data_IF_499081511539
#
_entry.id   IF_499081511539
#
_cell.length_a   1.000
_cell.length_b   1.000
_cell.length_c   1.000
_cell.angle_alpha   90.00
_cell.angle_beta   90.00
_cell.angle_gamma   90.00
#
_symmetry.space_group_name_H-M   'P 1'
#
loop_
_entity.id
_entity.type
_entity.pdbx_description
1 polymer ?
#
# COMPACT_ATOMS: atom_id res chain seq x y z
N UNK A 1 57.59 -50.42 -27.96
CA UNK A 1 56.63 -50.82 -27.27
C UNK A 1 55.58 -49.80 -26.66
N UNK A 2 54.65 -50.06 -27.78
CA UNK A 2 53.53 -48.61 -27.60
C UNK A 2 52.04 -49.47 -26.46
N UNK A 3 52.15 -48.21 -25.08
CA UNK A 3 51.42 -48.57 -24.29
C UNK A 3 50.49 -47.36 -24.25
N UNK A 4 48.74 -47.20 -25.02
CA UNK A 4 48.05 -46.60 -25.48
C UNK A 4 47.48 -46.59 -23.97
N UNK A 5 47.53 -45.51 -23.28
CA UNK A 5 46.91 -44.68 -21.97
C UNK A 5 45.31 -45.13 -22.56
N UNK A 6 44.48 -46.41 -22.20
CA UNK A 6 43.04 -46.65 -22.01
C UNK A 6 42.41 -45.39 -21.72
N UNK A 7 41.50 -44.67 -22.90
CA UNK A 7 40.10 -43.52 -22.41
C UNK A 7 39.62 -43.90 -21.24
N UNK A 8 39.31 -45.10 -20.99
CA UNK A 8 38.70 -45.37 -19.84
C UNK A 8 39.00 -45.04 -18.48
N UNK A 9 40.64 -45.35 -18.27
CA UNK A 9 41.13 -45.01 -17.11
C UNK A 9 41.25 -43.15 -16.94
N UNK A 10 41.22 -42.69 -17.78
CA UNK A 10 40.95 -41.14 -18.01
C UNK A 10 39.98 -40.53 -17.14
N UNK A 11 38.66 -41.16 -16.98
CA UNK A 11 37.29 -41.32 -17.22
C UNK A 11 37.48 -41.02 -15.76
N UNK A 12 38.12 -42.36 -14.75
CA UNK A 12 37.70 -42.57 -13.62
C UNK A 12 38.86 -41.94 -12.72
N UNK A 13 39.69 -41.32 -12.87
CA UNK A 13 40.29 -40.73 -12.17
C UNK A 13 39.53 -38.89 -12.36
N UNK A 14 39.15 -38.44 -13.60
CA UNK A 14 38.10 -37.54 -13.42
C UNK A 14 37.21 -37.48 -12.46
N UNK A 15 36.30 -38.95 -12.27
CA UNK A 15 35.20 -38.57 -11.24
C UNK A 15 35.27 -38.75 -10.30
N UNK A 16 36.76 -39.17 -9.30
CA UNK A 16 37.31 -39.17 -7.64
C UNK A 16 37.63 -37.46 -7.59
N UNK A 17 38.11 -36.86 -8.27
CA UNK A 17 38.15 -35.52 -8.23
C UNK A 17 37.28 -34.77 -7.94
N UNK A 18 36.20 -34.91 -8.64
CA UNK A 18 34.89 -33.82 -8.48
C UNK A 18 34.01 -33.83 -7.11
N UNK A 19 34.44 -35.21 -6.21
CA UNK A 19 33.95 -35.41 -5.06
C UNK A 19 34.69 -34.75 -3.86
N UNK A 20 35.33 -33.82 -4.13
CA UNK A 20 36.36 -33.25 -3.09
C UNK A 20 36.45 -31.67 -3.22
N UNK A 21 35.34 -31.08 -4.23
CA UNK A 21 35.34 -29.73 -4.26
C UNK A 21 33.66 -29.20 -4.12
N UNK A 22 32.77 -30.52 -3.43
CA UNK A 22 30.86 -29.79 -3.55
C UNK A 22 31.17 -29.57 -2.13
N UNK A 23 31.82 -29.30 -1.02
CA UNK A 23 31.83 -29.26 0.22
C UNK A 23 31.65 -27.32 0.07
N UNK A 24 31.03 -27.01 -1.02
CA UNK A 24 31.15 -25.24 -0.99
C UNK A 24 30.03 -25.02 0.69
N UNK A 25 31.08 -24.26 1.12
CA UNK A 25 30.73 -23.34 2.28
C UNK A 25 29.55 -22.46 1.88
N UNK A 26 28.39 -23.13 2.16
CA UNK A 26 27.32 -21.69 2.32
C UNK A 26 27.32 -20.50 3.47
N UNK A 27 28.43 -20.56 3.01
CA UNK A 27 29.48 -18.66 3.56
C UNK A 27 27.92 -17.88 3.25
N UNK A 28 26.81 -18.16 3.93
CA UNK A 28 25.74 -16.97 3.85
C UNK A 28 26.69 -15.84 3.86
N UNK A 29 26.63 -15.01 2.32
CA UNK A 29 27.50 -13.77 2.14
C UNK A 29 26.77 -12.56 3.43
N UNK A 30 27.75 -12.08 4.04
CA UNK A 30 27.99 -11.55 5.22
C UNK A 30 27.16 -10.33 4.04
N UNK A 31 26.26 -9.76 4.29
CA UNK A 31 25.58 -8.52 3.41
C UNK A 31 26.60 -7.44 4.31
N UNK A 32 26.93 -6.59 3.71
CA UNK A 32 27.44 -5.71 4.47
C UNK A 32 27.37 -4.69 5.07
N UNK A 33 27.51 -4.59 6.00
CA UNK A 33 26.80 -3.97 7.79
C UNK A 33 26.28 -3.06 7.10
N UNK A 34 24.85 -2.47 6.52
CA UNK A 34 24.12 -1.35 6.36
C UNK A 34 25.01 -0.03 7.57
N UNK A 35 24.98 1.16 7.20
CA UNK A 35 24.85 2.12 7.69
C UNK A 35 24.11 3.41 7.67
N UNK A 36 22.82 3.95 8.46
CA UNK A 36 22.07 4.93 8.56
C UNK A 36 22.62 6.24 9.17
N UNK A 37 21.89 7.05 8.78
CA UNK A 37 22.99 8.52 9.69
C UNK A 37 21.31 8.45 10.72
N UNK A 38 21.80 8.19 11.98
CA UNK A 38 21.23 8.67 13.00
C UNK A 38 20.13 10.50 13.10
N UNK A 39 19.03 9.89 13.15
CA UNK A 39 18.29 10.61 12.94
C UNK A 39 18.06 11.86 14.43
N UNK A 40 18.02 13.17 14.23
CA UNK A 40 18.43 13.75 15.50
C UNK A 40 16.92 14.55 15.82
N UNK A 41 15.99 13.10 16.81
CA UNK A 41 15.19 13.72 17.18
C UNK A 41 15.12 13.43 18.70
N UNK A 42 14.33 15.11 19.50
CA UNK A 42 14.40 15.54 20.63
C UNK A 42 12.90 16.38 20.49
N UNK A 43 12.02 16.31 21.54
CA UNK A 43 11.16 17.47 21.75
C UNK A 43 10.98 18.92 21.30
N UNK A 44 12.40 19.09 21.85
CA UNK A 44 12.73 21.12 21.47
C UNK A 44 12.55 21.16 19.69
N UNK A 45 12.85 20.03 19.06
CA UNK A 45 12.71 19.92 17.58
C UNK A 45 10.87 19.74 17.09
N UNK A 46 9.91 19.54 18.10
CA UNK A 46 8.76 19.78 17.32
C UNK A 46 8.25 21.45 17.20
N UNK A 47 8.08 21.32 15.62
CA UNK A 47 7.60 22.77 15.11
C UNK A 47 5.96 22.72 14.67
N UNK A 48 5.17 21.54 14.60
CA UNK A 48 3.93 21.47 15.48
C UNK A 48 3.15 19.88 15.79
N UNK A 49 2.03 20.69 16.16
CA UNK A 49 1.63 19.10 17.02
C UNK A 49 -0.33 19.44 15.97
N UNK A 50 -0.60 17.98 15.12
CA UNK A 50 -2.06 18.14 14.78
C UNK A 50 -2.84 17.12 14.48
N UNK A 51 -3.51 16.99 14.34
CA UNK A 51 -4.93 15.79 14.88
C UNK A 51 -5.86 15.29 13.87
N UNK A 52 -6.04 14.19 13.07
CA UNK A 52 -6.64 13.98 12.35
C UNK A 52 -7.71 13.04 12.48
N UNK A 53 -9.03 12.98 13.21
CA UNK A 53 -10.08 12.42 13.35
C UNK A 53 -10.48 11.88 12.03
N UNK A 54 -10.50 10.31 12.29
CA UNK A 54 -10.37 9.39 11.05
C UNK A 54 -12.34 8.89 10.84
N UNK A 55 -12.87 8.48 9.95
CA UNK A 55 -13.77 7.74 10.35
C UNK A 55 -13.96 6.24 10.29
N UNK A 56 -13.94 5.49 10.85
CA UNK A 56 -13.53 4.21 11.60
C UNK A 56 -14.87 3.65 11.80
N UNK A 57 -14.67 2.01 10.81
CA UNK A 57 -16.13 1.02 11.04
C UNK A 57 -15.19 0.00 11.76
N UNK A 58 -15.70 -0.51 12.80
CA UNK A 58 -15.49 -1.73 13.48
C UNK A 58 -15.76 -2.90 12.51
N UNK A 59 -16.53 -3.48 11.63
CA UNK A 59 -16.89 -4.25 10.74
C UNK A 59 -16.06 -3.87 9.05
N UNK A 60 -15.62 -3.08 8.95
CA UNK A 60 -14.34 -2.46 8.00
C UNK A 60 -15.34 -1.74 7.28
N UNK A 61 -14.32 -0.53 6.23
CA UNK A 61 -15.42 0.27 4.88
C UNK A 61 -16.54 -0.35 4.44
N UNK A 62 -17.21 0.55 4.45
CA UNK A 62 -18.53 0.47 4.18
C UNK A 62 -18.35 0.83 2.44
N UNK A 63 -18.74 -0.51 1.95
CA UNK A 63 -19.20 -0.58 0.31
C UNK A 63 -20.30 -1.05 0.04
N UNK A 64 -21.45 0.21 -0.10
CA UNK A 64 -22.94 -0.45 0.00
C UNK A 64 -23.36 0.78 -1.15
N UNK A 65 -24.37 0.09 -2.03
CA UNK A 65 -25.35 0.96 -3.27
C UNK A 65 -26.34 0.85 -2.19
N UNK A 66 -27.26 2.05 -2.15
CA UNK A 66 -28.71 2.74 -1.45
C UNK A 66 -29.17 3.49 -3.19
N UNK A 67 -30.60 3.37 -3.27
CA UNK A 67 -31.40 4.34 -3.78
C UNK A 67 -32.29 5.25 -2.98
N UNK A 68 -32.13 6.45 -3.42
CA UNK A 68 -33.02 7.41 -2.91
C UNK A 68 -33.84 7.79 -4.05
N UNK A 69 -35.57 7.66 -4.17
CA UNK A 69 -36.16 8.01 -5.24
C UNK A 69 -35.33 7.76 -6.21
N UNK A 70 -34.83 8.40 -6.79
CA UNK A 70 -33.94 8.53 -8.81
C UNK A 70 -32.50 8.43 -9.04
N UNK A 71 -31.97 8.80 -7.41
CA UNK A 71 -30.89 9.10 -6.72
C UNK A 71 -29.61 7.46 -6.59
N UNK A 72 -29.25 6.96 -7.14
CA UNK A 72 -28.18 6.12 -6.70
C UNK A 72 -27.28 6.59 -5.40
N UNK A 73 -26.91 6.45 -4.27
CA UNK A 73 -25.58 6.16 -3.80
C UNK A 73 -24.56 5.30 -3.43
N UNK A 74 -23.65 5.67 -3.57
CA UNK A 74 -22.49 4.49 -3.56
C UNK A 74 -21.67 4.93 -2.38
N UNK A 75 -22.10 4.76 -1.02
CA UNK A 75 -21.59 4.46 0.39
C UNK A 75 -19.66 4.27 0.07
N UNK A 76 -18.82 4.70 0.44
CA UNK A 76 -17.62 4.13 0.05
C UNK A 76 -17.24 4.87 1.69
N UNK A 77 -16.81 5.06 2.88
CA UNK A 77 -16.59 5.43 4.02
C UNK A 77 -15.70 4.30 5.07
N UNK A 78 -15.47 5.14 5.86
CA UNK A 78 -15.07 4.09 7.20
C UNK A 78 -13.74 3.27 7.05
N UNK A 79 -12.32 3.74 6.29
CA UNK A 79 -11.45 3.11 6.18
C UNK A 79 -10.22 3.27 7.10
N UNK A 80 -10.95 4.01 8.31
CA UNK A 80 -9.69 3.99 9.52
C UNK A 80 -8.26 4.60 9.13
N UNK A 81 -7.08 3.59 9.50
CA UNK A 81 -5.72 4.25 9.38
C UNK A 81 -5.12 4.14 7.87
N UNK A 82 -6.30 3.44 6.83
CA UNK A 82 -6.05 2.53 5.67
C UNK A 82 -6.41 3.18 4.36
N UNK A 83 -7.47 4.34 4.47
CA UNK A 83 -8.08 5.45 3.73
C UNK A 83 -7.07 6.03 2.54
N UNK A 84 -5.90 6.42 2.80
CA UNK A 84 -4.51 6.57 1.82
C UNK A 84 -4.42 5.26 0.86
N UNK A 85 -3.53 4.53 1.94
CA UNK A 85 -3.22 3.15 1.02
C UNK A 85 -4.36 2.45 0.14
N UNK A 86 -5.94 2.20 0.56
CA UNK A 86 -6.42 1.65 0.26
C UNK A 86 -7.65 2.58 -0.92
N UNK A 87 -7.08 3.74 -1.30
CA UNK A 87 -8.09 4.82 -1.71
C UNK A 87 -8.38 4.18 -2.89
N UNK A 88 -7.83 4.54 -4.05
CA UNK A 88 -7.79 3.68 -5.53
C UNK A 88 -8.51 2.40 -5.67
N UNK A 89 -8.59 1.57 -4.48
CA UNK A 89 -8.78 0.11 -4.84
C UNK A 89 -10.32 0.08 -4.02
N UNK A 90 -11.14 0.63 -2.97
CA UNK A 90 -12.26 1.06 -2.78
C UNK A 90 -12.98 2.06 -3.71
N UNK A 91 -12.19 3.24 -4.41
CA UNK A 91 -12.75 3.61 -5.35
C UNK A 91 -12.89 3.00 -6.72
N UNK A 92 -12.32 2.05 -6.75
CA UNK A 92 -12.68 1.04 -8.32
C UNK A 92 -13.68 0.16 -8.07
N UNK A 93 -13.81 -0.35 -6.79
CA UNK A 93 -15.15 -0.85 -6.47
C UNK A 93 -16.14 0.08 -6.51
N UNK A 94 -16.58 1.05 -5.83
CA UNK A 94 -17.33 1.81 -5.96
C UNK A 94 -17.89 2.49 -7.46
N UNK A 95 -16.89 2.41 -8.04
CA UNK A 95 -16.63 3.28 -10.01
C UNK A 95 -17.64 1.86 -10.28
N UNK A 96 -17.41 0.42 -9.92
CA UNK A 96 -17.97 -0.48 -10.65
C UNK A 96 -19.40 -0.51 -10.37
N UNK A 97 -19.94 0.13 -9.36
CA UNK A 97 -21.12 0.33 -8.64
C UNK A 97 -22.22 1.08 -9.59
N UNK A 98 -21.03 3.09 -9.29
CA UNK A 98 -21.71 3.82 -10.05
C UNK A 98 -22.02 3.55 -11.89
N UNK A 99 -20.71 2.66 -12.16
CA UNK A 99 -20.89 2.43 -13.85
C UNK A 99 -22.45 1.55 -14.20
N UNK A 100 -22.69 0.80 -13.35
CA UNK A 100 -24.07 -0.17 -13.35
C UNK A 100 -25.72 0.51 -13.40
N UNK A 101 -25.07 1.79 -13.07
CA UNK A 101 -26.38 2.60 -13.25
C UNK A 101 -26.76 3.09 -14.51
N UNK A 102 -25.63 3.36 -15.50
CA UNK A 102 -25.71 3.79 -16.57
C UNK A 102 -25.83 5.08 -16.78
N UNK A 103 -25.61 6.15 -15.42
CA UNK A 103 -25.87 7.13 -15.50
C UNK A 103 -24.29 7.95 -15.74
N UNK A 104 -24.20 9.44 -16.68
CA UNK A 104 -23.34 9.79 -17.24
C UNK A 104 -22.75 11.05 -16.56
N UNK A 105 -23.62 11.50 -15.39
CA UNK A 105 -22.96 11.96 -14.29
C UNK A 105 -23.12 11.72 -13.05
N UNK A 106 -21.85 12.00 -12.06
CA UNK A 106 -21.21 11.89 -10.61
C UNK A 106 -21.25 12.82 -9.93
N UNK A 107 -21.83 13.00 -8.77
CA UNK A 107 -21.66 13.98 -7.57
C UNK A 107 -20.59 13.13 -6.69
N UNK A 108 -19.34 13.78 -5.90
CA UNK A 108 -18.41 12.92 -4.96
C UNK A 108 -18.45 13.51 -3.86
N UNK A 109 -18.40 13.37 -2.84
CA UNK A 109 -18.33 13.81 -1.69
C UNK A 109 -17.92 13.75 -1.29
N UNK A 110 -16.98 14.56 -0.72
CA UNK A 110 -15.58 14.40 0.07
C UNK A 110 -14.49 14.61 -1.12
N UNK A 111 -13.06 15.27 -0.53
CA UNK A 111 -12.26 15.50 -1.25
C UNK A 111 -10.92 15.67 -0.60
N UNK A 112 -10.84 14.70 0.10
CA UNK A 112 -9.46 13.39 0.61
C UNK A 112 -9.22 12.24 -0.45
N UNK A 113 -8.88 11.20 0.14
CA UNK A 113 -7.65 10.51 -0.72
C UNK A 113 -8.95 9.51 -1.55
N UNK A 114 -9.60 9.03 -1.07
CA UNK A 114 -10.91 7.96 -1.38
C UNK A 114 -11.71 9.20 -2.85
N UNK A 115 -12.16 10.55 -2.34
CA UNK A 115 -13.02 10.95 -3.36
C UNK A 115 -11.95 11.59 -3.91
N UNK A 116 -11.10 11.81 -4.20
CA UNK A 116 -9.68 12.27 -5.03
C UNK A 116 -9.89 10.92 -6.02
N UNK A 117 -9.98 9.78 -5.70
CA UNK A 117 -9.27 8.81 -6.18
C UNK A 117 -10.85 8.12 -7.26
N UNK A 118 -11.84 8.32 -6.48
CA UNK A 118 -13.08 8.19 -7.31
C UNK A 118 -13.09 8.64 -8.16
N UNK A 119 -13.60 10.49 -7.88
CA UNK A 119 -13.93 11.28 -8.93
C UNK A 119 -12.65 11.24 -10.49
N UNK A 120 -11.33 10.74 -10.38
CA UNK A 120 -10.58 10.10 -11.15
C UNK A 120 -10.85 9.03 -11.89
N UNK A 121 -11.40 8.65 -11.07
CA UNK A 121 -11.41 6.97 -11.53
C UNK A 121 -12.87 6.99 -12.62
N UNK A 122 -14.00 7.58 -11.89
CA UNK A 122 -15.32 7.99 -12.80
C UNK A 122 -14.71 9.33 -14.33
N UNK A 123 -14.34 9.85 -13.87
CA UNK A 123 -13.78 10.64 -15.45
C UNK A 123 -13.28 9.50 -16.22
N UNK A 124 -12.25 9.60 -15.73
CA UNK A 124 -11.69 8.19 -16.85
C UNK A 124 -12.49 7.01 -17.55
N UNK A 125 -13.68 6.94 -16.97
CA UNK A 125 -14.60 6.02 -17.50
C UNK A 125 -16.11 7.26 -18.15
N UNK A 126 -15.54 8.14 -18.77
CA UNK A 126 -16.32 8.95 -19.34
C UNK A 126 -17.53 10.16 -18.36
N UNK A 127 -17.44 9.73 -17.20
CA UNK A 127 -18.58 10.64 -16.29
C UNK A 127 -17.88 11.76 -16.23
N UNK A 128 -19.02 12.64 -16.52
CA UNK A 128 -18.86 14.44 -15.51
C UNK A 128 -18.81 14.30 -14.60
N UNK A 129 -18.00 15.16 -13.63
CA UNK A 129 -17.80 14.55 -12.07
C UNK A 129 -17.74 16.24 -11.74
N UNK A 130 -18.50 16.08 -10.95
CA UNK A 130 -18.32 17.19 -9.55
C UNK A 130 -17.99 16.90 -8.08
N UNK A 131 -16.90 17.33 -7.66
CA UNK A 131 -16.59 17.19 -5.90
C UNK A 131 -17.41 18.53 -5.41
N UNK A 132 -18.10 17.90 -4.23
CA UNK A 132 -18.47 18.66 -2.90
C UNK A 132 -17.79 18.07 -1.69
N UNK A 133 -17.17 18.94 -1.42
CA UNK A 133 -16.44 18.66 0.03
C UNK A 133 -16.90 20.31 0.96
N UNK A 134 -16.43 20.41 2.01
CA UNK A 134 -16.33 21.27 3.29
C UNK A 134 -14.72 21.73 2.50
N UNK A 135 -13.97 21.07 3.26
CA UNK A 135 -12.14 20.90 3.00
C UNK A 135 -11.82 20.57 1.78
N UNK A 136 -10.70 20.81 1.26
CA UNK A 136 -9.66 20.33 0.43
C UNK A 136 -8.31 20.54 0.73
N UNK A 137 -7.57 19.93 -0.27
CA UNK A 137 -5.94 19.94 0.03
C UNK A 137 -5.49 21.23 -0.23
N UNK A 138 -4.61 21.11 1.34
CA UNK A 138 -4.28 20.72 1.89
C UNK A 138 -4.57 20.47 3.14
N UNK A 139 -5.66 20.45 3.23
CA UNK A 139 -6.57 21.44 4.63
C UNK A 139 -7.52 19.86 5.14
N UNK A 140 -7.00 18.69 4.53
CA UNK A 140 -8.04 17.37 4.64
C UNK A 140 -7.39 17.01 5.72
N UNK A 141 -8.27 15.58 6.38
CA UNK A 141 -8.00 14.47 6.97
C UNK A 141 -6.44 13.65 6.36
N UNK A 142 -6.85 13.48 4.71
CA UNK A 142 -5.70 12.88 4.68
C UNK A 142 -4.69 13.19 4.71
N UNK A 143 -4.47 14.92 5.01
CA UNK A 143 -3.14 15.71 4.49
C UNK A 143 -2.37 15.28 5.69
N UNK A 144 -3.19 14.92 6.73
CA UNK A 144 -2.79 14.41 8.23
C UNK A 144 -1.81 12.76 8.29
N UNK A 145 -2.14 12.49 7.42
CA UNK A 145 -1.55 10.96 7.02
C UNK A 145 -0.15 11.10 7.03
N UNK A 146 0.85 9.85 7.75
CA UNK A 146 2.26 9.09 7.28
C UNK A 146 2.22 8.68 6.00
N UNK A 147 1.10 8.10 5.72
CA UNK A 147 0.57 7.58 4.22
C UNK A 147 1.96 6.71 3.82
N UNK A 148 2.12 5.27 4.13
CA UNK A 148 2.84 3.98 2.88
C UNK A 148 1.52 3.38 2.63
N UNK A 149 1.88 2.40 1.92
CA UNK A 149 1.32 1.23 1.50
C UNK A 149 1.27 0.25 2.32
N UNK A 150 -0.10 0.29 2.91
CA UNK A 150 -0.54 -1.02 4.06
C UNK A 150 -2.00 -1.88 3.22
N UNK A 151 -1.28 -3.05 2.83
CA UNK A 151 -2.76 -3.45 2.90
C UNK A 151 -3.19 -3.76 4.23
N UNK A 152 -3.00 -4.13 5.37
CA UNK A 152 -3.00 -4.18 6.79
C UNK A 152 -4.43 -3.82 7.10
N UNK A 153 -5.46 -4.11 7.72
CA UNK A 153 -6.26 -3.71 8.44
C UNK A 153 -6.15 -3.10 9.78
N UNK A 154 -6.29 -1.92 10.08
CA UNK A 154 -6.95 -1.46 11.40
C UNK A 154 -7.68 -1.72 12.26
N UNK A 155 -8.28 -2.39 13.22
CA UNK A 155 -9.44 -2.27 13.28
C UNK A 155 -9.79 -4.38 14.14
N UNK A 156 -11.18 -4.25 14.55
CA UNK A 156 -11.00 -5.68 15.82
C UNK A 156 -11.37 -6.31 14.41
N UNK A 157 -10.65 -7.71 14.64
CA UNK A 157 -10.57 -9.19 13.85
C UNK A 157 -12.07 -9.45 13.96
N UNK A 158 -12.45 -9.23 15.03
CA UNK A 158 -13.83 -10.37 15.12
C UNK A 158 -14.74 -9.95 14.20
N UNK A 159 -15.74 -9.14 13.76
CA UNK A 159 -16.11 -8.55 13.55
C UNK A 159 -16.24 -8.51 12.09
N UNK A 160 -15.25 -9.40 11.59
CA UNK A 160 -15.17 -9.37 9.69
C UNK A 160 -15.86 -10.63 8.99
N UNK A 161 -16.85 -10.60 8.10
CA UNK A 161 -16.87 -11.82 7.43
C UNK A 161 -15.45 -12.27 6.19
N UNK A 162 -16.33 -13.55 6.03
CA UNK A 162 -15.38 -13.86 4.93
C UNK A 162 -15.42 -13.01 3.24
N UNK A 163 -16.99 -12.16 3.58
CA UNK A 163 -17.20 -11.55 2.19
C UNK A 163 -16.16 -10.02 2.38
N UNK A 164 -16.55 -10.02 3.51
CA UNK A 164 -15.39 -8.18 3.73
C UNK A 164 -13.99 -8.83 3.33
N UNK A 165 -13.75 -9.75 3.91
CA UNK A 165 -11.85 -10.39 3.83
C UNK A 165 -11.51 -10.38 2.45
N UNK A 166 -12.65 -10.86 1.39
CA UNK A 166 -12.41 -11.18 0.08
C UNK A 166 -13.09 -10.18 -0.71
N UNK A 167 -13.16 -9.04 -0.13
CA UNK A 167 -14.22 -7.44 -1.02
C UNK A 167 -12.22 -6.71 -0.67
N UNK A 168 -12.01 -6.57 0.62
CA UNK A 168 -10.66 -5.89 1.20
C UNK A 168 -9.48 -6.40 0.32
N UNK A 169 -9.54 -8.22 0.23
CA UNK A 169 -8.20 -8.48 -0.83
C UNK A 169 -7.87 -7.49 -2.23
N UNK A 170 -8.98 -7.62 -2.73
CA UNK A 170 -9.26 -7.29 -3.40
C UNK A 170 -9.19 -5.71 -4.06
N UNK A 171 -9.55 -5.08 -3.67
CA UNK A 171 -9.49 -3.59 -3.02
C UNK A 171 -7.76 -3.31 -2.77
N UNK A 172 -7.12 -3.76 -2.07
CA UNK A 172 -5.93 -3.94 -1.50
C UNK A 172 -5.04 -4.43 -2.87
N UNK A 173 -5.05 -5.63 -3.71
CA UNK A 173 -4.59 -5.55 -4.65
C UNK A 173 -4.68 -4.46 -5.80
N UNK A 174 -5.81 -4.19 -6.65
CA UNK A 174 -6.43 -2.81 -7.10
C UNK A 174 -5.63 -1.43 -6.77
N UNK A 175 -5.59 -1.71 -5.47
CA UNK A 175 -4.56 -0.41 -4.62
C UNK A 175 -3.32 -0.13 -4.83
N UNK A 176 -3.05 -1.28 -5.08
CA UNK A 176 -1.22 -1.49 -4.87
C UNK A 176 -1.16 -1.37 -6.37
N UNK A 177 -1.37 -1.89 -7.52
CA UNK A 177 -1.43 -1.43 -9.09
C UNK A 177 -1.79 -0.35 -9.30
N UNK A 178 -2.54 0.55 -8.83
CA UNK A 178 -2.98 1.72 -9.15
C UNK A 178 -1.64 2.68 -8.47
N UNK A 179 -1.19 2.17 -7.28
CA UNK A 179 -0.11 3.38 -6.48
C UNK A 179 1.33 2.71 -6.90
N UNK A 180 1.57 1.95 -7.83
CA UNK A 180 2.33 1.84 -9.17
C UNK A 180 2.34 2.52 -10.36
N UNK A 181 1.22 3.19 -10.84
CA UNK A 181 1.31 3.52 -12.19
C UNK A 181 1.50 4.78 -11.56
N UNK A 182 1.71 5.13 -10.07
CA UNK A 182 1.77 6.55 -10.01
C UNK A 182 2.97 6.78 -8.85
N UNK A 183 3.74 5.82 -9.44
CA UNK A 183 5.10 6.38 -8.66
C UNK A 183 6.11 7.19 -9.66
N UNK A 184 5.94 8.12 -9.20
CA UNK A 184 6.98 9.45 -9.27
C UNK A 184 7.22 10.54 -8.43
N UNK A 185 8.06 11.39 -8.91
CA UNK A 185 8.15 12.45 -8.20
C UNK A 185 7.04 13.28 -8.29
N UNK A 186 6.30 13.79 -8.99
CA UNK A 186 4.78 14.33 -9.68
C UNK A 186 3.66 13.91 -8.16
N UNK A 187 3.25 12.72 -8.64
CA UNK A 187 2.68 12.22 -7.49
C UNK A 187 3.26 11.94 -5.44
N UNK A 188 4.47 12.09 -5.39
CA UNK A 188 5.45 11.93 -4.22
C UNK A 188 5.05 10.25 -3.89
N UNK A 189 4.95 9.46 -4.76
CA UNK A 189 4.94 8.20 -4.76
C UNK A 189 6.49 7.77 -5.40
N UNK A 190 6.65 6.63 -4.07
CA UNK A 190 7.71 5.88 -4.48
C UNK A 190 8.25 4.88 -3.39
N UNK A 191 8.97 3.88 -4.53
CA UNK A 191 9.09 3.14 -2.92
C UNK A 191 10.37 3.19 -2.22
N UNK A 192 9.97 2.79 -1.38
CA UNK A 192 11.18 3.03 0.17
C UNK A 192 11.47 1.22 0.80
N UNK A 193 12.35 1.20 1.60
CA UNK A 193 12.81 0.21 1.78
C UNK A 193 12.11 0.66 3.87
N UNK A 194 11.26 -0.42 4.27
CA UNK A 194 10.86 -0.20 5.50
C UNK A 194 11.69 -1.44 6.31
N UNK A 195 11.42 -0.94 8.22
CA UNK A 195 12.05 -1.94 8.92
C UNK A 195 10.89 -1.88 10.28
N UNK A 196 10.29 -2.75 10.84
CA UNK A 196 9.82 -3.11 11.79
C UNK A 196 10.65 -4.27 12.50
N UNK A 197 10.80 -3.18 13.96
CA UNK A 197 11.88 -3.70 14.64
C UNK A 197 11.08 -4.47 16.19
N UNK A 198 11.80 -5.64 16.97
CA UNK A 198 10.90 -6.23 17.96
C UNK A 198 12.20 -6.77 18.46
N UNK A 199 11.85 -6.64 19.77
CA UNK A 199 12.85 -7.24 20.52
C UNK A 199 12.46 -9.15 20.48
N UNK A 200 11.35 -9.81 20.47
CA UNK A 200 11.33 -11.07 19.96
C UNK A 200 11.11 -11.68 18.69
N UNK A 201 11.57 -12.83 18.54
CA UNK A 201 11.28 -12.99 16.99
C UNK A 201 10.13 -13.25 17.25
N UNK A 202 9.08 -12.28 16.08
CA UNK A 202 7.80 -12.70 15.67
C UNK A 202 7.67 -14.00 15.49
N UNK A 203 6.63 -14.86 15.96
CA UNK A 203 6.14 -16.04 15.92
C UNK A 203 5.52 -15.87 14.05
N UNK A 204 6.03 -16.89 13.79
CA UNK A 204 5.61 -17.36 12.11
C UNK A 204 3.93 -17.33 12.40
N UNK A 205 3.54 -17.06 11.18
CA UNK A 205 2.08 -17.22 11.20
C UNK A 205 1.41 -18.18 10.82
N UNK A 206 0.61 -18.73 11.49
CA UNK A 206 0.00 -20.43 11.40
C UNK A 206 -0.56 -20.35 9.64
N UNK A 207 -1.12 -19.45 9.16
CA UNK A 207 -0.99 -19.22 7.49
C UNK A 207 -0.19 -18.37 6.73
N UNK A 208 0.04 -18.83 5.25
CA UNK A 208 0.67 -17.31 4.50
C UNK A 208 -0.41 -16.49 4.46
N UNK A 209 -0.37 -14.97 4.63
CA UNK A 209 -0.98 -13.62 4.88
C UNK A 209 -1.00 -13.62 3.07
N UNK A 210 -2.55 -13.55 2.93
CA UNK A 210 -2.97 -13.77 1.17
C UNK A 210 -2.38 -12.42 0.76
N UNK A 211 -1.67 -11.16 1.57
CA UNK A 211 -1.36 -10.08 0.90
C UNK A 211 0.15 -9.78 1.30
N UNK A 212 0.76 -10.93 1.54
CA UNK A 212 2.17 -10.82 1.94
C UNK A 212 2.79 -10.38 0.75
N UNK A 213 2.83 -11.21 -0.69
CA UNK A 213 2.82 -10.51 -2.03
C UNK A 213 3.46 -9.30 -2.50
N UNK A 214 1.77 -8.35 -1.68
CA UNK A 214 2.25 -6.49 -1.65
C UNK A 214 3.45 -6.21 -1.08
N UNK A 215 4.68 -6.91 -0.75
CA UNK A 215 5.55 -6.49 0.12
C UNK A 215 6.58 -7.39 0.05
N UNK A 216 7.41 -6.79 -1.15
CA UNK A 216 8.48 -7.36 -1.76
C UNK A 216 9.96 -7.67 -1.28
N UNK A 217 10.28 -8.30 -1.04
CA UNK A 217 11.63 -8.91 -0.37
C UNK A 217 11.42 -8.95 1.30
N UNK A 218 10.04 -9.48 1.64
CA UNK A 218 9.65 -9.34 3.27
C UNK A 218 10.13 -10.53 3.89
N UNK A 219 11.75 -9.92 4.62
CA UNK A 219 12.94 -10.97 4.96
C UNK A 219 13.08 -10.11 6.70
N UNK A 220 12.77 -11.74 7.81
CA UNK A 220 13.12 -11.77 8.94
C UNK A 220 14.47 -11.27 9.31
N UNK A 221 14.88 -10.38 10.36
CA UNK A 221 16.57 -10.37 9.82
C UNK A 221 16.91 -10.74 11.35
N UNK A 222 17.82 -11.57 12.16
CA UNK A 222 18.43 -11.65 13.29
C UNK A 222 19.40 -10.82 13.86
N UNK A 223 19.70 -10.95 15.23
CA UNK A 223 20.91 -10.49 16.01
C UNK A 223 22.11 -10.16 14.86
N UNK A 224 23.39 -9.34 14.38
CA UNK A 224 23.66 -8.76 14.08
C UNK A 224 23.63 -8.89 12.22
N UNK A 225 22.23 -8.89 12.00
CA UNK A 225 22.19 -8.95 10.12
C UNK A 225 21.69 -7.38 9.86
N UNK A 226 21.79 -6.37 11.28
CA UNK A 226 20.82 -5.63 10.84
C UNK A 226 21.71 -4.50 11.97
N UNK A 227 21.74 -3.06 11.52
CA UNK A 227 22.16 -1.94 12.44
C UNK A 227 21.36 -0.91 13.77
N UNK A 228 20.24 -1.71 13.84
CA UNK A 228 19.00 -0.93 14.96
C UNK A 228 19.53 -1.85 16.26
N UNK A 229 19.34 -1.51 17.46
CA UNK A 229 19.57 -1.62 18.30
C UNK A 229 18.21 -2.53 18.94
N UNK A 230 17.54 -3.08 18.35
CA UNK A 230 16.91 -4.00 18.62
C UNK A 230 17.36 -5.56 18.08
N UNK A 231 16.69 -6.71 18.88
CA UNK A 231 16.79 -7.75 18.02
C UNK A 231 16.95 -8.46 17.64
N UNK A 232 15.90 -7.96 16.53
CA UNK A 232 14.68 -8.30 15.45
C UNK A 232 14.91 -7.17 14.69
N UNK A 233 14.88 -7.45 13.00
CA UNK A 233 13.83 -6.27 12.12
C UNK A 233 13.29 -7.31 11.52
N UNK A 234 12.62 -7.36 10.64
CA UNK A 234 11.58 -7.46 9.59
C UNK A 234 11.71 -6.20 8.55
N UNK A 235 12.33 -6.59 7.43
CA UNK A 235 13.01 -5.67 6.09
C UNK A 235 11.55 -5.84 5.30
N UNK A 236 11.61 -4.99 4.65
CA UNK A 236 10.37 -5.02 3.39
C UNK A 236 10.41 -3.49 2.79
N UNK A 237 10.02 -4.22 1.02
CA UNK A 237 9.82 -2.99 0.51
C UNK A 237 8.22 -2.47 0.16
N UNK A 238 8.15 -1.09 0.29
CA UNK A 238 6.05 -0.56 0.12
C UNK A 238 6.50 1.22 -0.66
N UNK A 239 5.30 1.20 -0.95
CA UNK A 239 4.97 2.37 -1.30
C UNK A 239 5.39 3.94 -0.51
N UNK A 240 6.43 4.66 -0.39
CA UNK A 240 5.78 5.71 0.45
C UNK A 240 4.59 6.41 -0.60
N UNK A 241 3.71 7.81 0.15
CA UNK A 241 2.93 8.04 -0.98
C UNK A 241 2.58 9.75 0.71
N UNK A 242 3.54 10.68 -0.33
CA UNK A 242 3.32 12.02 0.30
C UNK A 242 2.19 12.53 0.16
N UNK A 243 1.63 12.72 1.20
CA UNK A 243 -0.59 13.04 1.27
C UNK A 243 -0.12 14.67 0.58
N UNK A 244 0.84 15.52 0.70
CA UNK A 244 0.51 17.18 0.50
C UNK A 244 1.10 16.91 -1.32
N UNK A 245 1.72 16.61 -1.22
CA UNK A 245 2.05 16.15 -3.14
C UNK A 245 1.13 15.42 -4.00
N UNK A 246 0.61 14.28 -3.08
CA UNK A 246 -0.45 13.17 -4.00
C UNK A 246 -1.67 13.94 -4.08
N UNK A 247 -2.45 14.38 -2.70
CA UNK A 247 -3.29 15.13 -3.03
C UNK A 247 -3.56 16.23 -3.77
N UNK A 248 -2.68 16.97 -3.93
CA UNK A 248 -2.53 18.11 -4.56
C UNK A 248 -2.54 17.64 -6.17
N UNK A 249 -1.73 16.62 -6.63
CA UNK A 249 -1.67 16.27 -7.67
C UNK A 249 -2.78 15.62 -8.29
N UNK A 250 -3.49 14.53 -7.55
CA UNK A 250 -4.91 13.88 -8.13
C UNK A 250 -6.14 15.15 -7.97
N UNK A 251 -6.06 16.09 -6.99
CA UNK A 251 -7.15 16.80 -7.37
C UNK A 251 -6.85 17.45 -8.89
N UNK A 252 -5.57 18.53 -8.91
CA UNK A 252 -4.77 18.64 -10.24
C UNK A 252 -5.70 18.13 -11.50
N UNK A 253 -5.44 16.87 -11.50
CA UNK A 253 -5.72 15.79 -12.44
C UNK A 253 -7.02 16.25 -12.95
N UNK A 254 -7.75 16.27 -11.69
CA UNK A 254 -9.60 15.80 -11.82
C UNK A 254 -9.61 17.35 -12.20
N UNK A 255 -9.41 18.23 -12.00
CA UNK A 255 -9.87 19.59 -12.06
C UNK A 255 -9.77 19.80 -14.12
N UNK A 256 -8.28 19.53 -14.31
CA UNK A 256 -7.55 19.60 -15.37
C UNK A 256 -8.22 18.89 -16.52
N UNK A 257 -8.86 17.19 -15.95
CA UNK A 257 -9.84 17.00 -16.81
C UNK A 257 -11.12 17.21 -17.18
N UNK A 258 -11.66 18.31 -16.43
CA UNK A 258 -12.60 19.08 -16.35
C UNK A 258 -14.10 19.16 -15.60
N UNK A 259 -13.49 18.60 -14.30
CA UNK A 259 -14.46 18.23 -13.31
C UNK A 259 -14.61 19.49 -12.51
N UNK A 260 -15.83 19.58 -11.72
CA UNK A 260 -15.75 20.47 -11.12
C UNK A 260 -15.75 20.51 -9.63
N UNK A 261 -15.55 21.56 -9.13
CA UNK A 261 -15.03 21.68 -7.28
C UNK A 261 -16.38 22.67 -6.68
N UNK A 262 -17.09 21.90 -5.97
CA UNK A 262 -17.65 23.11 -5.21
C UNK A 262 -17.42 22.73 -3.46
N UNK A 263 -17.34 24.11 -2.97
CA UNK A 263 -16.33 23.91 -1.46
C UNK A 263 -18.06 24.04 -1.19
N UNK A 264 -19.22 23.38 -0.22
CA UNK A 264 -19.43 23.34 0.55
C UNK A 264 -19.98 22.35 1.77
N UNK A 265 -20.57 22.10 2.83
CA UNK A 265 -20.68 22.10 4.43
C UNK A 265 -21.95 21.36 3.42
N UNK A 266 -22.01 20.06 4.54
CA UNK A 266 -23.55 19.35 4.62
C UNK A 266 -23.68 19.04 6.01
N UNK A 267 -24.96 19.57 6.22
CA UNK A 267 -25.98 19.30 7.86
C UNK A 267 -26.43 17.64 7.33
N UNK A 268 -27.04 17.56 6.12
CA UNK A 268 -27.40 16.13 6.15
C UNK A 268 -27.55 15.98 4.22
N UNK A 269 -27.63 14.38 4.20
CA UNK A 269 -27.61 13.74 2.75
C UNK A 269 -29.17 14.77 2.73
#
# INVERSE_FOLDING_TARGET
MDSKLDRRQLLKVAGVAVLGASLGSCARATSPSRHFAKVNVSPERVIRTTVGLRPFRRSGFRLEVERFDETTVVHNYGHGSNGVSMSWGTAHLAMEEALKTGETRAAVIGCGAVGLATARLLQRHGLDVTIYAKDVPPRTTSNMSAAWFSAGIGGDTDMRTPAYLAQQRRAARLAHRYFQDLVSDHYGVRWIERYALSETLPAEPSSPDPLGDLAPENVQLGPGEHPFPRAYARRFWTMLIEPSRYLDAVLRDVLLAGGDLVVRDFDSL
#
